data_IF_404482861709
#
_entry.id   IF_404482861709
#
_cell.length_a   1.000
_cell.length_b   1.000
_cell.length_c   1.000
_cell.angle_alpha   90.00
_cell.angle_beta   90.00
_cell.angle_gamma   90.00
#
_symmetry.space_group_name_H-M   'P 1'
#
loop_
_entity.id
_entity.type
_entity.pdbx_description
1 polymer ?
#
# COMPACT_ATOMS: atom_id res chain seq x y z
N UNK A 1 13.72 2.93 10.77
CA UNK A 1 13.56 2.54 9.29
C UNK A 1 12.65 3.59 8.39
N UNK A 2 13.05 3.62 7.08
CA UNK A 2 12.85 4.39 5.97
C UNK A 2 11.36 4.24 5.59
N UNK A 3 10.62 5.23 4.53
CA UNK A 3 9.80 4.75 3.68
C UNK A 3 9.70 3.63 2.91
N UNK A 4 11.68 3.76 1.76
CA UNK A 4 11.99 2.91 0.90
C UNK A 4 11.84 1.64 1.18
N UNK A 5 12.43 1.26 2.93
CA UNK A 5 11.95 0.31 3.72
C UNK A 5 10.93 -0.46 3.85
N UNK A 6 9.93 0.15 3.87
CA UNK A 6 8.55 -0.10 4.24
C UNK A 6 7.84 -0.63 2.50
N UNK A 7 8.07 0.59 1.69
CA UNK A 7 7.63 -0.18 0.14
C UNK A 7 8.18 -1.14 -0.27
N UNK A 8 9.50 -1.64 -0.13
CA UNK A 8 10.51 -2.67 -0.37
C UNK A 8 9.70 -4.13 -0.12
N UNK A 9 8.43 -3.77 1.22
CA UNK A 9 7.98 -4.74 1.50
C UNK A 9 6.76 -5.55 0.96
N UNK A 10 6.49 -4.19 -0.59
CA UNK A 10 5.38 -4.83 -1.34
C UNK A 10 5.73 -6.00 -2.65
N UNK A 11 4.68 -6.31 -2.74
CA UNK A 11 4.47 -7.68 -3.14
C UNK A 11 5.52 -9.25 -2.57
N UNK A 12 5.98 -9.05 -1.92
CA UNK A 12 6.09 -10.19 -0.86
C UNK A 12 4.93 -11.19 -0.10
N UNK A 13 5.21 -11.95 -0.56
CA UNK A 13 4.23 -13.11 0.16
C UNK A 13 3.69 -13.35 1.77
N UNK A 14 3.00 -13.04 2.19
CA UNK A 14 3.02 -13.20 3.34
C UNK A 14 2.80 -14.41 4.07
N UNK A 15 3.91 -15.59 3.54
CA UNK A 15 5.00 -16.64 3.83
C UNK A 15 6.76 -15.35 4.21
N UNK A 16 6.70 -14.75 3.21
CA UNK A 16 7.98 -13.89 3.74
C UNK A 16 8.67 -13.69 5.08
N UNK A 17 9.99 -14.13 5.57
CA UNK A 17 10.64 -14.06 6.34
C UNK A 17 10.39 -12.41 7.31
N UNK A 18 11.10 -11.88 5.91
CA UNK A 18 11.22 -10.49 6.13
C UNK A 18 9.92 -9.62 6.33
N UNK A 19 8.39 -10.13 6.17
CA UNK A 19 7.26 -9.50 6.11
C UNK A 19 6.63 -9.63 7.59
N UNK A 20 7.01 -11.03 7.74
CA UNK A 20 6.61 -11.59 9.27
C UNK A 20 7.19 -10.96 10.46
N UNK A 21 8.72 -10.70 9.69
CA UNK A 21 9.82 -10.18 11.10
C UNK A 21 9.04 -7.94 10.87
N UNK A 22 9.09 -7.79 9.54
CA UNK A 22 8.60 -6.44 10.39
C UNK A 22 7.23 -6.22 11.21
N UNK A 23 6.24 -7.30 11.03
CA UNK A 23 4.98 -7.33 11.73
C UNK A 23 4.58 -7.69 13.06
N UNK A 24 5.97 -8.54 13.21
CA UNK A 24 6.21 -9.02 14.70
C UNK A 24 6.54 -8.02 15.79
N UNK A 25 7.75 -7.20 14.99
CA UNK A 25 8.39 -6.02 15.48
C UNK A 25 7.49 -4.93 15.69
N UNK A 26 6.39 -4.34 15.04
CA UNK A 26 5.41 -3.76 14.78
C UNK A 26 3.95 -4.34 16.09
N UNK A 27 4.32 -5.35 16.72
CA UNK A 27 3.28 -6.05 17.01
C UNK A 27 1.91 -5.98 16.70
N UNK A 28 2.01 -6.75 14.91
CA UNK A 28 0.92 -6.65 14.42
C UNK A 28 0.11 -8.35 13.90
N UNK A 29 -0.66 -8.90 13.86
CA UNK A 29 -0.71 -9.81 13.23
C UNK A 29 -1.08 -9.81 11.84
N UNK A 30 -0.39 -10.39 11.28
CA UNK A 30 -0.54 -10.67 10.02
C UNK A 30 -1.97 -11.69 9.84
N UNK A 31 -3.16 -11.18 8.90
CA UNK A 31 -3.84 -11.77 8.21
C UNK A 31 -4.13 -13.29 8.68
N UNK A 32 -4.45 -13.74 9.64
CA UNK A 32 -4.63 -15.33 9.35
C UNK A 32 -5.46 -16.45 8.46
N UNK A 33 -6.22 -15.51 7.56
CA UNK A 33 -7.51 -16.46 6.96
C UNK A 33 -7.63 -15.36 5.73
N UNK A 34 -5.92 -15.20 5.03
CA UNK A 34 -6.25 -14.87 3.04
C UNK A 34 -6.13 -16.40 2.97
N UNK A 35 -6.80 -17.45 2.20
CA UNK A 35 -7.46 -18.39 1.51
C UNK A 35 -6.40 -19.03 1.19
N UNK A 36 -5.51 -20.04 1.50
CA UNK A 36 -4.46 -20.75 0.41
C UNK A 36 -5.48 -20.89 -0.81
N UNK A 37 -5.29 -20.86 -2.06
CA UNK A 37 -6.11 -21.64 -3.25
C UNK A 37 -5.60 -22.52 -4.04
N UNK A 38 -6.43 -23.16 -3.88
CA UNK A 38 -5.72 -24.28 -4.88
C UNK A 38 -5.86 -24.40 -6.33
N UNK A 39 -4.70 -25.01 -6.89
CA UNK A 39 -4.57 -24.63 -8.11
C UNK A 39 -5.66 -25.09 -8.86
N UNK A 40 -6.71 -24.76 -10.25
CA UNK A 40 -7.42 -24.51 -11.00
C UNK A 40 -8.98 -25.00 -10.33
N UNK A 41 -9.00 -23.96 -9.35
CA UNK A 41 -10.41 -23.26 -8.78
C UNK A 41 -11.26 -23.45 -9.86
N UNK A 42 -12.47 -23.58 -10.02
CA UNK A 42 -13.12 -23.38 -11.25
C UNK A 42 -14.39 -22.68 -10.53
N UNK A 43 -13.75 -22.20 -9.28
CA UNK A 43 -15.03 -21.21 -8.97
C UNK A 43 -14.41 -19.63 -9.54
N UNK A 44 -15.29 -18.95 -10.04
CA UNK A 44 -14.43 -17.42 -10.75
C UNK A 44 -14.05 -16.73 -9.25
N UNK A 45 -12.63 -16.74 -9.07
CA UNK A 45 -13.42 -16.13 -7.49
C UNK A 45 -12.85 -14.81 -7.26
N UNK A 46 -13.82 -13.97 -7.54
CA UNK A 46 -13.70 -11.96 -7.33
C UNK A 46 -13.85 -12.20 -5.88
N UNK A 47 -13.08 -12.43 -5.22
CA UNK A 47 -12.47 -12.66 -3.66
C UNK A 47 -11.06 -11.10 -3.49
N UNK A 48 -11.63 -10.18 -4.01
CA UNK A 48 -11.53 -9.11 -3.13
C UNK A 48 -11.59 -9.25 -1.49
N UNK A 49 -10.34 -10.06 -1.15
CA UNK A 49 -10.52 -10.54 0.28
C UNK A 49 -8.96 -9.27 0.33
N UNK A 50 -9.25 -8.20 0.67
CA UNK A 50 -8.54 -7.03 1.22
C UNK A 50 -8.86 -7.58 2.55
N UNK A 51 -7.76 -7.97 3.55
CA UNK A 51 -7.78 -8.00 4.87
C UNK A 51 -7.11 -6.67 5.49
N UNK A 52 -7.45 -5.83 5.41
CA UNK A 52 -6.57 -4.56 6.18
C UNK A 52 -5.79 -4.66 7.51
N UNK A 53 -4.81 -4.48 7.97
CA UNK A 53 -3.85 -4.64 9.13
C UNK A 53 -3.89 -3.09 9.33
N UNK A 54 -4.23 -2.96 10.40
CA UNK A 54 -4.30 -1.48 10.84
C UNK A 54 -3.49 -0.94 12.26
N UNK A 55 -2.78 -0.10 11.44
CA UNK A 55 -1.36 0.32 12.51
C UNK A 55 -1.70 1.54 12.97
N UNK A 56 -2.42 1.10 14.29
CA UNK A 56 -2.87 2.87 14.80
C UNK A 56 -1.75 3.56 15.31
N UNK A 57 -0.99 2.63 15.59
CA UNK A 57 0.53 3.85 16.30
C UNK A 57 1.03 4.46 14.99
N UNK A 58 0.93 4.22 13.61
CA UNK A 58 1.87 4.54 12.74
C UNK A 58 1.18 5.45 11.72
N UNK A 59 -0.65 4.89 11.98
CA UNK A 59 -1.36 5.58 11.56
C UNK A 59 -1.76 5.21 9.73
N UNK A 60 -1.44 4.01 9.59
CA UNK A 60 -1.16 3.62 8.39
C UNK A 60 -2.47 2.13 7.85
N UNK A 61 -2.56 1.96 6.74
CA UNK A 61 -3.03 0.44 6.98
C UNK A 61 -2.45 -0.75 5.83
N UNK A 62 -2.29 -1.54 6.08
CA UNK A 62 -1.65 -2.58 5.45
C UNK A 62 -2.78 -3.55 4.98
N UNK A 63 -2.60 -3.79 3.28
CA UNK A 63 -3.44 -4.53 2.88
C UNK A 63 -3.19 -5.62 1.90
N UNK A 64 -3.72 -6.76 1.87
CA UNK A 64 -3.40 -8.08 1.51
C UNK A 64 -4.05 -8.71 0.56
N UNK A 65 -3.37 -9.42 -0.68
CA UNK A 65 -4.56 -9.32 -1.77
C UNK A 65 -3.99 -10.82 -2.24
N UNK A 66 -5.64 -11.56 -2.31
CA UNK A 66 -5.26 -12.81 -3.07
C UNK A 66 -5.41 -12.99 -4.40
N UNK A 67 -4.76 -12.80 -5.56
CA UNK A 67 -5.19 -12.35 -6.76
C UNK A 67 -5.21 -13.86 -8.14
N UNK A 68 -5.70 -14.41 -8.05
CA UNK A 68 -5.61 -15.32 -9.57
C UNK A 68 -5.72 -14.64 -10.71
N UNK A 69 -6.05 -13.12 -11.00
CA UNK A 69 -5.82 -12.20 -12.32
C UNK A 69 -4.69 -12.30 -13.15
N UNK A 70 -4.47 -12.94 -14.19
CA UNK A 70 -3.30 -13.05 -15.35
C UNK A 70 -1.89 -13.62 -14.59
N UNK A 71 -1.74 -15.14 -15.66
CA UNK A 71 -0.11 -15.41 -15.51
C UNK A 71 0.69 -14.68 -15.50
N UNK A 72 0.91 -13.11 -15.92
CA UNK A 72 1.85 -12.38 -16.18
C UNK A 72 1.84 -11.46 -14.67
N UNK A 73 1.38 -11.55 -13.90
CA UNK A 73 1.89 -11.08 -12.09
C UNK A 73 3.03 -12.05 -11.38
N UNK A 74 3.93 -11.54 -11.22
CA UNK A 74 4.59 -12.37 -10.06
C UNK A 74 3.89 -13.16 -8.70
N UNK A 75 3.05 -14.10 -9.43
CA UNK A 75 2.65 -14.35 -8.18
C UNK A 75 3.28 -15.89 -8.05
N UNK A 76 4.35 -15.80 -6.40
CA UNK A 76 5.14 -17.10 -5.66
C UNK A 76 3.85 -17.86 -5.35
N UNK A 77 4.29 -18.97 -6.51
CA UNK A 77 3.52 -20.48 -5.97
C UNK A 77 4.45 -20.82 -4.76
N UNK A 78 4.14 -21.67 -3.93
CA UNK A 78 4.76 -22.72 -2.65
C UNK A 78 3.73 -23.64 -3.22
N UNK A 79 4.26 -24.83 -3.89
CA UNK A 79 3.66 -26.21 -4.30
C UNK A 79 2.71 -25.77 -5.09
N UNK A 80 1.01 -26.62 -4.73
CA UNK A 80 0.40 -26.28 -5.73
C UNK A 80 -0.74 -25.40 -4.83
N UNK A 81 -0.20 -24.31 -3.97
CA UNK A 81 -1.59 -23.02 -3.57
C UNK A 81 -0.75 -21.81 -3.98
N UNK A 82 -1.96 -21.13 -3.94
CA UNK A 82 -1.50 -19.52 -4.36
C UNK A 82 -1.54 -19.18 -3.05
N UNK A 83 -0.39 -17.79 -2.99
CA UNK A 83 -0.15 -17.82 -1.69
C UNK A 83 -1.06 -15.55 -1.62
N UNK A 84 -1.40 -15.69 -0.73
CA UNK A 84 -1.58 -14.10 -0.44
C UNK A 84 -0.10 -12.79 -0.33
N UNK A 85 -0.38 -11.97 -0.87
CA UNK A 85 0.87 -10.95 -0.78
C UNK A 85 0.59 -9.33 -0.32
N UNK A 86 1.41 -8.98 0.01
CA UNK A 86 1.07 -8.10 0.63
C UNK A 86 1.28 -6.40 -0.71
N UNK A 87 0.35 -5.98 -0.77
CA UNK A 87 -0.32 -5.35 -2.25
C UNK A 87 -0.26 -3.70 -1.87
N UNK A 88 -0.40 -3.26 -0.56
CA UNK A 88 -0.94 -1.71 -0.67
C UNK A 88 -0.42 -1.46 0.40
N UNK A 89 -0.45 -0.11 0.87
CA UNK A 89 -0.14 0.74 2.03
C UNK A 89 -1.03 2.01 1.89
N UNK A 90 -1.96 2.00 2.97
CA UNK A 90 -2.59 3.29 2.77
C UNK A 90 -2.26 4.33 3.99
N UNK A 91 -1.23 5.25 3.85
CA UNK A 91 -0.88 6.24 4.51
C UNK A 91 -2.33 7.59 5.00
N UNK A 92 -2.92 7.17 5.84
CA UNK A 92 -4.44 7.79 5.90
C UNK A 92 -3.73 9.02 6.72
N UNK A 93 -4.34 10.11 6.24
CA UNK A 93 -3.95 11.08 6.54
C UNK A 93 -4.66 11.69 7.68
N UNK A 94 -5.79 11.24 8.09
CA UNK A 94 -6.84 11.70 8.80
C UNK A 94 -6.12 10.83 10.27
N UNK A 95 -5.54 9.58 10.41
CA UNK A 95 -5.22 9.18 11.40
C UNK A 95 -3.64 9.57 11.95
N UNK A 96 -3.00 9.45 10.55
CA UNK A 96 -1.56 10.05 10.88
C UNK A 96 -1.76 11.74 11.57
N UNK A 97 -2.29 12.29 11.13
CA UNK A 97 -2.73 13.75 11.83
C UNK A 97 -3.44 13.62 13.27
N UNK A 98 -3.72 12.46 13.91
CA UNK A 98 -4.28 12.88 14.71
C UNK A 98 -2.95 11.83 16.49
N UNK A 99 -2.35 10.81 15.73
CA UNK A 99 -0.95 10.56 16.52
C UNK A 99 -0.27 11.43 16.57
N UNK A 100 0.65 10.56 17.63
CA UNK A 100 2.30 11.39 17.57
C UNK A 100 2.93 11.00 16.43
N UNK A 101 3.63 11.53 15.91
CA UNK A 101 4.60 11.60 15.27
C UNK A 101 5.69 10.13 15.87
N UNK A 102 6.02 9.15 15.36
CA UNK A 102 7.14 8.16 15.95
C UNK A 102 8.40 7.64 14.94
N UNK A 103 7.95 8.22 13.75
CA UNK A 103 9.46 8.28 12.92
C UNK A 103 9.63 9.38 12.69
N UNK A 104 11.32 8.67 12.48
CA UNK A 104 12.59 9.42 12.01
C UNK A 104 12.02 10.77 10.82
N UNK A 105 12.88 11.86 11.41
CA UNK A 105 12.90 13.04 10.29
C UNK A 105 13.08 12.64 9.23
N UNK A 106 13.94 11.87 9.12
CA UNK A 106 14.25 11.51 7.85
C UNK A 106 12.92 10.27 6.93
N UNK A 107 12.06 9.66 7.44
CA UNK A 107 11.47 8.08 7.35
C UNK A 107 11.19 8.51 6.05
N UNK A 108 10.05 9.82 5.88
CA UNK A 108 9.73 10.52 4.28
C UNK A 108 10.75 10.71 3.20
N UNK A 109 11.41 9.36 2.74
CA UNK A 109 12.63 9.86 1.65
C UNK A 109 12.09 9.15 0.22
N UNK A 110 11.16 8.86 0.32
CA UNK A 110 10.47 8.93 -1.22
C UNK A 110 9.42 9.84 -1.34
N UNK A 111 8.72 10.27 -0.76
CA UNK A 111 7.73 11.20 -0.88
C UNK A 111 7.39 12.27 0.24
N UNK A 112 6.53 13.66 -0.47
CA UNK A 112 6.43 13.86 1.11
C UNK A 112 5.52 13.26 1.95
N UNK A 113 5.04 14.00 3.69
CA UNK A 113 4.07 13.04 3.94
C UNK A 113 2.83 13.35 3.77
N UNK A 114 1.56 13.22 3.87
CA UNK A 114 0.49 13.26 3.63
C UNK A 114 0.13 14.76 4.50
N UNK A 115 0.68 14.84 5.73
CA UNK A 115 -0.19 16.43 5.72
C UNK A 115 0.77 17.25 5.37
N UNK A 116 1.66 17.01 4.32
CA UNK A 116 2.53 18.47 3.93
C UNK A 116 1.32 18.89 3.39
N UNK A 117 1.95 20.16 2.81
CA UNK A 117 1.15 21.31 2.17
C UNK A 117 0.72 20.35 0.77
N UNK A 118 -0.27 21.20 0.42
CA UNK A 118 -0.63 20.46 -1.39
C UNK A 118 0.28 21.34 -2.27
N UNK A 119 0.76 22.42 -1.88
CA UNK A 119 2.18 23.05 -2.34
C UNK A 119 3.52 22.00 -2.52
N UNK A 120 3.55 21.78 -1.36
CA UNK A 120 4.77 20.96 -1.70
C UNK A 120 4.71 19.25 -2.36
N UNK A 121 2.69 18.77 -2.12
CA UNK A 121 2.90 17.60 -2.77
C UNK A 121 3.09 18.33 -4.18
N UNK A 122 2.46 18.78 -4.86
CA UNK A 122 2.55 19.48 -6.22
C UNK A 122 4.39 19.54 -6.54
N UNK A 123 4.98 20.20 -5.95
CA UNK A 123 6.12 20.47 -6.37
C UNK A 123 7.15 18.74 -6.74
N UNK A 124 6.31 18.13 -6.03
CA UNK A 124 7.06 16.65 -5.94
C UNK A 124 6.15 15.73 -7.35
N UNK A 125 5.19 15.50 -7.42
CA UNK A 125 4.14 14.77 -7.94
C UNK A 125 3.34 15.51 -9.58
N UNK A 126 3.89 16.69 -9.50
CA UNK A 126 3.21 17.71 -10.46
C UNK A 126 2.02 18.58 -10.41
N UNK A 127 1.69 19.18 -10.88
CA UNK A 127 0.42 20.35 -10.75
C UNK A 127 -1.09 19.13 -10.91
N UNK A 128 -2.04 19.27 -10.34
CA UNK A 128 -3.22 18.22 -10.27
C UNK A 128 -4.13 19.12 -11.29
N UNK A 129 -4.70 17.95 -12.45
CA UNK A 129 -5.44 18.46 -13.21
C UNK A 129 -7.02 19.55 -12.38
N UNK A 130 -7.03 20.57 -11.97
CA UNK A 130 -8.09 21.05 -11.10
C UNK A 130 -9.25 20.98 -11.39
N UNK A 131 -9.72 20.93 -13.42
CA UNK A 131 -11.00 20.57 -13.90
C UNK A 131 -11.57 18.79 -13.38
N UNK A 132 -10.79 18.56 -13.00
CA UNK A 132 -11.11 17.03 -12.09
C UNK A 132 -12.06 17.21 -10.84
N UNK A 133 -12.75 16.22 -10.02
CA UNK A 133 -13.00 16.34 -8.54
C UNK A 133 -12.17 15.68 -7.62
N UNK A 134 -11.61 14.68 -8.34
CA UNK A 134 -10.78 14.05 -8.18
C UNK A 134 -9.51 13.34 -8.78
N UNK A 135 -8.55 14.97 -8.88
CA UNK A 135 -7.03 14.83 -9.93
C UNK A 135 -6.15 13.50 -9.37
N UNK A 136 -5.60 12.97 -9.50
CA UNK A 136 -4.73 12.00 -9.31
C UNK A 136 -3.09 12.27 -10.05
N UNK A 137 -2.40 11.73 -9.25
CA UNK A 137 -1.21 11.67 -9.59
C UNK A 137 -0.48 10.27 -9.43
N UNK A 138 0.56 9.67 -10.14
CA UNK A 138 1.38 8.28 -10.08
C UNK A 138 2.60 8.72 -9.84
N UNK A 139 3.63 8.38 -8.99
CA UNK A 139 4.68 8.15 -9.32
C UNK A 139 5.70 6.73 -9.27
N UNK A 140 6.31 6.58 -9.95
CA UNK A 140 6.51 4.83 -9.66
C UNK A 140 8.05 4.73 -8.75
N UNK A 141 7.93 4.11 -7.90
CA UNK A 141 9.40 3.73 -6.94
C UNK A 141 9.88 2.78 -7.57
N UNK A 142 9.24 1.56 -7.85
CA UNK A 142 9.85 0.71 -8.82
C UNK A 142 9.21 0.16 -10.05
N UNK A 143 10.07 -0.80 -10.56
CA UNK A 143 9.28 -1.45 -11.51
C UNK A 143 7.81 -1.84 -11.05
N UNK A 144 7.77 -2.17 -9.96
CA UNK A 144 6.10 -2.94 -9.90
C UNK A 144 5.67 -2.33 -9.06
N UNK A 145 6.34 -1.02 -8.42
CA UNK A 145 5.62 -0.09 -7.12
C UNK A 145 5.25 0.92 -7.46
N UNK A 146 3.93 2.03 -7.28
CA UNK A 146 3.86 3.28 -7.12
C UNK A 146 3.24 3.96 -6.10
N UNK A 147 3.63 4.86 -5.86
CA UNK A 147 2.85 5.92 -5.17
C UNK A 147 1.80 6.76 -5.32
N UNK A 148 0.90 6.55 -5.35
CA UNK A 148 -0.75 7.14 -5.74
C UNK A 148 -1.15 8.51 -4.80
N UNK A 149 -1.30 9.66 -5.60
CA UNK A 149 -1.82 10.60 -4.85
C UNK A 149 -3.03 11.37 -5.22
N UNK A 150 -4.48 11.50 -4.32
CA UNK A 150 -5.37 11.58 -5.05
C UNK A 150 -5.81 13.09 -4.19
N UNK A 151 -6.57 14.15 -4.87
CA UNK A 151 -6.74 15.10 -3.93
C UNK A 151 -8.45 15.61 -4.27
N UNK A 152 -9.10 16.19 -3.58
CA UNK A 152 -10.53 16.84 -3.80
C UNK A 152 -10.44 18.35 -3.65
N UNK A 153 -10.45 18.27 -4.94
CA UNK A 153 -10.43 19.76 -5.64
C UNK A 153 -11.45 21.11 -5.29
N UNK A 154 -12.57 20.79 -5.29
CA UNK A 154 -13.38 21.64 -4.33
C UNK A 154 -13.01 22.03 -2.75
N UNK A 155 -11.95 21.18 -2.37
CA UNK A 155 -11.48 21.39 -0.48
C UNK A 155 -10.29 21.60 -0.47
N UNK A 156 -9.81 21.88 -1.38
CA UNK A 156 -8.19 21.90 -1.35
C UNK A 156 -7.41 20.73 -0.71
N UNK A 157 -7.74 19.45 -0.67
CA UNK A 157 -6.95 18.99 0.40
C UNK A 157 -6.93 17.40 -0.28
N UNK A 158 -5.94 16.68 0.49
CA UNK A 158 -5.61 15.47 -0.13
C UNK A 158 -6.63 14.55 0.26
N UNK A 159 -7.37 13.54 -0.51
CA UNK A 159 -8.38 12.69 -0.74
C UNK A 159 -7.58 11.51 -0.05
N UNK A 160 -6.57 10.77 -0.87
CA UNK A 160 -5.92 9.23 -0.87
C UNK A 160 -4.34 9.46 -0.85
N UNK A 161 -3.80 8.87 0.13
CA UNK A 161 -2.37 8.86 -0.28
C UNK A 161 -1.78 7.01 -0.10
N UNK A 162 -1.24 6.56 -0.77
CA UNK A 162 -1.19 5.17 -0.66
C UNK A 162 0.21 5.02 -1.67
N UNK A 163 0.76 3.78 -1.61
CA UNK A 163 1.90 2.70 -2.52
C UNK A 163 1.08 1.72 -2.56
N UNK A 164 1.05 1.25 -3.91
CA UNK A 164 0.49 -0.18 -4.18
C UNK A 164 1.33 -1.02 -5.21
N UNK A 165 1.23 -2.01 -5.58
CA UNK A 165 2.11 -2.69 -6.83
C UNK A 165 1.18 -2.33 -7.80
N UNK A 166 1.86 -1.69 -9.11
CA UNK A 166 0.88 -1.45 -10.80
C UNK A 166 0.51 -2.72 -11.09
N UNK A 167 -0.68 -2.17 -11.10
CA UNK A 167 -1.88 -3.34 -12.00
C UNK A 167 -0.99 -2.89 -13.73
N UNK A 168 -0.92 -4.31 -14.29
CA UNK A 168 -0.44 -3.90 -15.47
C UNK A 168 -1.45 -4.78 -16.41
#
# INVERSE_FOLDING_TARGET
MKQSDLLALLGLPVTDPGLIFFFKERHLMLPQSVALMKPNSQTPVSIKNSAAVQDKEWGFAYYFRSELQNENFPVRQEGCNYIPYFSEIIFDGKLYQKRERKESADFWNVSPSPDSSIKSIEDHFGRFDRSRKYPNHRYSFSEQVEVIVTLITEQNRLSNYFAAIKEV
#
